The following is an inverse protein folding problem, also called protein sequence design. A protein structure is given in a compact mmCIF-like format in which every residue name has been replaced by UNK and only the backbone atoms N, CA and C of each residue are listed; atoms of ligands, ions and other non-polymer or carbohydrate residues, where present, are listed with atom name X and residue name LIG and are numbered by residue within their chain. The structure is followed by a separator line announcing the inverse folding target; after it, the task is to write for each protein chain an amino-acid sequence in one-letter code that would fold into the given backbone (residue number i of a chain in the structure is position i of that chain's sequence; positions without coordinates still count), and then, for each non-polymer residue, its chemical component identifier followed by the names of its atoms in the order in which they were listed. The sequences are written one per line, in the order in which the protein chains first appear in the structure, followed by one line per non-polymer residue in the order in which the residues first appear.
data_IF_994656374054
#
_entry.id   IF_994656374054
#
_cell.length_a   1.000
_cell.length_b   1.000
_cell.length_c   1.000
_cell.angle_alpha   90.00
_cell.angle_beta   90.00
_cell.angle_gamma   90.00
#
_symmetry.space_group_name_H-M   'P 1'
#
loop_
_entity.id
_entity.type
_entity.pdbx_description
1 polymer ?
#
# COMPACT_ATOMS: atom_id res chain seq x y z
N UNK A 1 20.50 -7.54 -3.49
CA UNK A 1 19.54 -8.78 -5.01
C UNK A 1 18.72 -7.93 -5.41
N UNK A 2 18.82 -7.99 -6.62
CA UNK A 2 17.17 -7.85 -7.43
C UNK A 2 16.21 -9.16 -7.17
N UNK A 3 14.92 -8.63 -7.64
CA UNK A 3 13.96 -9.76 -7.99
C UNK A 3 14.12 -10.01 -9.23
N UNK A 4 13.92 -11.24 -9.40
CA UNK A 4 13.61 -11.98 -10.95
C UNK A 4 12.44 -11.31 -11.46
N UNK A 5 12.41 -9.72 -12.03
CA UNK A 5 11.18 -9.43 -12.56
C UNK A 5 10.43 -10.12 -13.60
N UNK A 6 10.92 -11.01 -14.63
CA UNK A 6 10.02 -11.92 -15.58
C UNK A 6 9.22 -12.72 -14.73
N UNK A 7 10.38 -13.82 -13.76
CA UNK A 7 9.57 -14.47 -12.79
C UNK A 7 8.22 -13.92 -12.12
N UNK A 8 8.33 -13.09 -11.61
CA UNK A 8 7.58 -12.28 -10.66
C UNK A 8 6.51 -11.43 -11.80
N UNK A 9 6.83 -11.12 -12.76
CA UNK A 9 5.86 -10.44 -13.76
C UNK A 9 4.32 -11.78 -14.16
N UNK A 10 5.53 -13.21 -14.97
CA UNK A 10 4.71 -14.40 -15.11
C UNK A 10 3.77 -14.71 -14.12
N UNK A 11 4.10 -14.57 -13.01
CA UNK A 11 3.96 -15.14 -11.66
C UNK A 11 2.20 -13.93 -11.65
N UNK A 12 2.57 -13.40 -11.16
CA UNK A 12 1.46 -12.49 -10.97
C UNK A 12 0.32 -12.10 -12.27
N UNK A 13 0.55 -12.10 -12.87
CA UNK A 13 -0.15 -12.34 -14.34
C UNK A 13 -1.31 -13.55 -14.34
N UNK A 14 -0.91 -14.52 -13.98
CA UNK A 14 -1.59 -15.56 -14.21
C UNK A 14 -1.82 -15.51 -13.25
N UNK A 15 -1.63 -15.67 -11.51
CA UNK A 15 -2.99 -15.92 -10.85
C UNK A 15 -3.31 -14.88 -9.90
N UNK A 16 -3.02 -13.64 -10.72
CA UNK A 16 -3.60 -12.46 -9.61
C UNK A 16 -4.20 -11.45 -10.52
N UNK A 17 -3.72 -11.32 -11.91
CA UNK A 17 -4.34 -10.53 -12.53
C UNK A 17 -5.50 -11.17 -14.51
N UNK A 18 -5.51 -12.19 -14.22
CA UNK A 18 -5.89 -13.17 -15.16
C UNK A 18 -5.54 -13.33 -16.27
N UNK A 19 -4.33 -13.67 -16.52
CA UNK A 19 -3.22 -14.01 -17.51
C UNK A 19 -2.96 -12.39 -18.27
N UNK A 20 -3.30 -11.29 -18.23
CA UNK A 20 -2.92 -9.89 -18.83
C UNK A 20 -2.76 -9.03 -17.47
N UNK A 21 -1.95 -8.06 -18.02
CA UNK A 21 -2.12 -6.83 -17.29
C UNK A 21 -1.79 -5.57 -18.46
N UNK A 22 -2.19 -4.81 -17.81
CA UNK A 22 -2.37 -2.84 -18.58
C UNK A 22 -1.18 -2.52 -18.09
N UNK A 23 -0.66 -1.59 -19.23
CA UNK A 23 0.68 -0.80 -18.55
C UNK A 23 0.45 0.00 -17.34
N UNK A 24 -0.35 0.63 -17.12
CA UNK A 24 -0.92 0.96 -15.95
C UNK A 24 -0.42 0.25 -14.11
N UNK A 25 -0.80 -0.98 -14.71
CA UNK A 25 -0.81 -2.10 -13.66
C UNK A 25 0.90 -2.18 -13.43
N UNK A 26 1.40 -2.51 -14.43
CA UNK A 26 3.02 -2.44 -14.80
C UNK A 26 3.48 -1.59 -14.51
N UNK A 27 3.45 -0.59 -14.56
CA UNK A 27 4.12 0.82 -14.06
C UNK A 27 4.23 1.30 -12.04
N UNK A 28 2.89 0.50 -11.91
CA UNK A 28 2.57 0.21 -10.59
C UNK A 28 3.25 -0.65 -9.93
N UNK A 29 3.20 -1.93 -10.06
CA UNK A 29 4.25 -2.77 -9.85
C UNK A 29 5.51 -2.55 -9.58
N UNK A 30 5.93 -1.74 -10.76
CA UNK A 30 7.18 -1.35 -11.19
C UNK A 30 8.09 -0.20 -9.78
N UNK A 31 6.96 0.55 -9.91
CA UNK A 31 7.12 1.60 -8.98
C UNK A 31 7.50 1.32 -7.56
N UNK A 32 6.22 -0.03 -7.10
CA UNK A 32 6.38 -0.77 -5.70
C UNK A 32 7.49 -1.46 -5.46
N UNK A 33 8.02 -2.27 -6.52
CA UNK A 33 9.14 -3.01 -6.62
C UNK A 33 10.39 -2.49 -6.33
N UNK A 34 10.85 -1.25 -7.17
CA UNK A 34 12.13 -0.12 -7.48
C UNK A 34 12.11 0.33 -5.79
N UNK A 35 11.48 1.12 -5.78
CA UNK A 35 11.03 1.51 -3.95
C UNK A 35 11.51 0.12 -2.91
N UNK A 36 11.30 -0.72 -3.09
CA UNK A 36 11.34 -2.06 -2.32
C UNK A 36 13.03 -2.10 -2.13
N UNK A 37 13.45 -2.12 -3.65
CA UNK A 37 14.91 -2.77 -3.74
C UNK A 37 16.19 -1.63 -3.49
N UNK A 38 15.81 -0.62 -3.74
CA UNK A 38 16.40 0.71 -3.27
C UNK A 38 16.42 0.74 -1.61
N UNK A 39 15.32 0.69 -1.21
CA UNK A 39 15.20 1.36 0.23
C UNK A 39 14.79 0.25 1.40
N UNK A 40 14.77 -1.29 1.28
CA UNK A 40 14.05 -2.43 1.69
C UNK A 40 14.52 -3.66 1.64
N UNK A 41 15.43 -3.36 0.62
CA UNK A 41 16.20 -4.78 0.46
C UNK A 41 16.94 -5.95 0.80
N UNK A 42 17.44 -5.12 2.63
CA UNK A 42 17.29 -6.43 3.35
C UNK A 42 16.14 -6.80 4.22
N UNK A 43 15.11 -5.70 4.05
CA UNK A 43 13.76 -6.29 4.90
C UNK A 43 13.18 -8.25 4.63
N UNK A 44 11.89 -8.45 5.46
CA UNK A 44 11.17 -9.22 5.12
C UNK A 44 10.61 -9.46 3.95
N UNK A 45 10.64 -10.28 3.13
CA UNK A 45 9.50 -10.39 1.35
C UNK A 45 8.35 -10.47 2.12
N UNK A 46 8.44 -11.07 3.06
CA UNK A 46 6.38 -11.13 3.58
C UNK A 46 6.20 -9.70 3.54
N UNK A 47 6.75 -8.72 3.84
CA UNK A 47 6.09 -7.15 3.56
C UNK A 47 5.83 -6.85 2.75
N UNK A 48 6.73 -7.20 1.50
CA UNK A 48 6.77 -6.24 0.04
C UNK A 48 5.50 -7.22 -0.17
N UNK A 49 5.46 -8.77 -0.08
CA UNK A 49 3.89 -9.64 -0.68
C UNK A 49 2.51 -8.74 0.20
N UNK A 50 3.07 -8.31 1.53
CA UNK A 50 1.44 -7.81 1.99
C UNK A 50 1.11 -6.12 1.43
N UNK A 51 2.44 -5.45 1.09
CA UNK A 51 2.28 -4.26 0.67
C UNK A 51 1.54 -4.13 -0.75
N UNK A 52 2.19 -5.15 -1.49
CA UNK A 52 1.43 -5.12 -2.50
C UNK A 52 0.15 -6.15 -2.55
N UNK A 53 0.17 -7.17 -1.89
CA UNK A 53 -1.44 -7.85 -1.97
C UNK A 53 -2.80 -6.21 -1.23
N UNK A 54 -1.94 -5.42 -0.16
CA UNK A 54 -2.71 -4.15 -0.02
C UNK A 54 -2.85 -3.35 -1.10
N UNK A 55 -2.39 -2.69 -1.79
CA UNK A 55 -2.15 -1.83 -2.89
C UNK A 55 -3.40 -2.63 -3.58
N UNK A 56 -2.86 -4.20 -4.36
CA UNK A 56 -4.31 -4.70 -4.96
C UNK A 56 -5.78 -4.89 -4.93
N UNK A 57 -6.02 -4.56 -3.27
CA UNK A 57 -6.77 -4.58 -2.85
C UNK A 57 -7.76 -3.43 -2.33
N UNK A 58 -7.23 -2.36 -2.30
CA UNK A 58 -7.05 -0.96 -1.78
C UNK A 58 -7.56 -0.24 -3.49
N UNK A 59 -6.89 -0.32 -4.54
CA UNK A 59 -6.95 0.31 -5.71
C UNK A 59 -7.97 -0.28 -6.64
N UNK A 60 -8.76 -1.53 -6.03
CA UNK A 60 -9.48 -2.55 -7.26
C UNK A 60 -8.48 -3.14 -8.26
N UNK A 61 -7.77 -3.53 -7.78
CA UNK A 61 -6.51 -3.90 -8.88
C UNK A 61 -6.16 -3.41 -9.91
N UNK A 62 -5.84 -1.82 -9.68
CA UNK A 62 -5.49 -0.91 -10.97
C UNK A 62 -3.50 -0.97 -10.71
N UNK A 63 -3.79 -1.05 -9.49
CA UNK A 63 -1.76 -0.75 -8.68
C UNK A 63 -1.54 1.12 -8.81
N UNK A 64 -2.70 1.93 -9.17
CA UNK A 64 -1.91 2.61 -9.46
C UNK A 64 -3.06 4.11 -7.61
N UNK A 65 -2.18 4.83 -7.49
CA UNK A 65 -2.93 5.71 -6.79
C UNK A 65 -4.40 6.50 -6.90
N UNK A 66 -5.31 6.08 -6.40
CA UNK A 66 -6.60 6.29 -6.61
C UNK A 66 -7.35 6.92 -5.36
N UNK A 67 -8.41 7.56 -6.00
CA UNK A 67 -9.53 8.45 -4.84
C UNK A 67 -10.10 7.68 -3.80
N UNK A 68 -11.05 7.61 -3.22
CA UNK A 68 -11.92 7.05 -2.47
C UNK A 68 -13.08 7.35 -3.51
N UNK A 69 -13.98 6.15 -3.32
CA UNK A 69 -15.15 6.22 -4.81
C UNK A 69 -16.48 7.21 -3.44
N UNK A 70 -17.11 7.99 -4.00
CA UNK A 70 -17.91 8.64 -2.98
C UNK A 70 -17.25 9.59 -2.33
N UNK A 71 -16.01 9.43 -1.88
CA UNK A 71 -14.78 10.72 -1.24
C UNK A 71 -15.46 10.92 0.05
N UNK A 72 -15.64 9.63 1.10
CA UNK A 72 -15.73 10.00 2.03
C UNK A 72 -17.35 10.44 2.96
N UNK A 73 -18.13 10.38 1.63
CA UNK A 73 -19.68 10.66 1.92
C UNK A 73 -20.28 10.17 2.82
N UNK A 74 -21.03 11.06 4.22
CA UNK A 74 -21.68 10.17 5.50
C UNK A 74 -20.79 9.80 6.21
N UNK A 75 -19.77 9.97 6.40
CA UNK A 75 -17.92 9.78 7.20
C UNK A 75 -18.04 11.20 7.64
N UNK A 76 -17.41 11.04 8.91
CA UNK A 76 -16.71 12.26 9.43
C UNK A 76 -15.65 13.26 8.40
N UNK A 77 -14.07 12.29 7.79
CA UNK A 77 -13.51 12.61 7.62
C UNK A 77 -13.67 13.04 6.04
N UNK A 78 -14.86 12.67 5.64
CA UNK A 78 -15.33 13.07 4.33
C UNK A 78 -16.01 14.65 4.41
N UNK A 79 -16.13 15.02 5.58
CA UNK A 79 -16.05 16.79 5.96
C UNK A 79 -15.18 17.45 5.31
N UNK A 80 -15.43 18.66 4.79
CA UNK A 80 -14.35 19.87 4.77
C UNK A 80 -14.09 20.39 5.83
N UNK A 81 -12.29 20.27 6.17
CA UNK A 81 -12.28 20.56 7.77
C UNK A 81 -12.20 22.03 7.66
N UNK A 82 -13.02 22.24 8.65
CA UNK A 82 -13.23 23.87 9.12
C UNK A 82 -12.78 24.88 8.59
N UNK A 83 -10.74 24.88 8.76
CA UNK A 83 -9.57 25.68 8.84
C UNK A 83 -9.06 25.72 7.63
N UNK A 84 -8.88 24.53 6.98
CA UNK A 84 -8.01 24.77 5.84
C UNK A 84 -9.15 24.25 4.27
N UNK A 85 -10.66 24.00 4.62
CA UNK A 85 -11.25 23.93 3.36
C UNK A 85 -11.57 22.70 2.73
N UNK A 86 -10.22 21.72 3.14
CA UNK A 86 -9.77 20.42 2.28
C UNK A 86 -10.57 19.19 2.90
N UNK A 87 -10.73 18.52 2.37
CA UNK A 87 -11.54 17.05 2.89
C UNK A 87 -10.54 15.95 2.40
N UNK A 88 -10.04 15.10 3.56
CA UNK A 88 -8.96 14.05 4.04
C UNK A 88 -10.16 12.54 3.48
N UNK A 89 -10.73 12.71 2.65
CA UNK A 89 -10.99 10.94 2.38
C UNK A 89 -9.87 10.43 1.61
N UNK A 90 -10.07 9.26 1.84
CA UNK A 90 -9.00 8.06 1.15
C UNK A 90 -8.48 8.47 -0.03
N UNK A 91 -7.09 8.28 -0.45
CA UNK A 91 -6.55 8.63 -1.46
C UNK A 91 -4.93 7.76 -0.89
N UNK A 92 -4.45 7.53 -2.26
CA UNK A 92 -3.67 6.49 -2.51
C UNK A 92 -3.76 5.08 -2.39
N UNK A 93 -2.76 4.03 -2.51
CA UNK A 93 -2.14 2.92 -2.20
C UNK A 93 -2.88 1.94 -1.56
N UNK A 94 -3.17 3.28 -0.19
CA UNK A 94 -3.53 2.20 0.96
C UNK A 94 -4.88 2.74 1.45
N UNK A 95 -5.46 4.16 0.45
CA UNK A 95 -6.58 4.64 1.30
C UNK A 95 -6.46 5.61 2.40
N UNK A 96 -5.32 6.46 2.52
CA UNK A 96 -4.79 7.16 3.45
C UNK A 96 -6.15 8.25 3.80
N UNK A 97 -6.81 8.28 5.09
CA UNK A 97 -7.94 8.85 5.23
C UNK A 97 -7.49 9.85 6.58
N UNK A 98 -8.67 10.88 6.77
CA UNK A 98 -8.21 11.97 8.18
C UNK A 98 -7.05 12.40 8.13
N UNK A 99 -7.45 14.18 8.66
CA UNK A 99 -6.48 15.25 8.39
C UNK A 99 -5.11 15.29 9.29
N UNK A 100 -4.95 14.27 10.24
CA UNK A 100 -3.94 13.99 11.12
C UNK A 100 -3.58 12.66 10.48
N UNK A 101 -3.66 11.90 10.17
CA UNK A 101 -2.78 11.00 9.10
C UNK A 101 -2.13 11.87 7.82
N UNK A 102 -2.64 12.72 7.33
CA UNK A 102 -2.31 13.77 6.43
C UNK A 102 -1.21 14.34 7.05
N UNK A 103 -1.35 15.18 8.30
CA UNK A 103 0.02 15.74 8.57
C UNK A 103 0.98 15.08 8.99
N UNK A 104 0.71 13.93 9.26
CA UNK A 104 1.86 13.04 9.97
C UNK A 104 2.70 12.85 8.87
N UNK A 105 1.95 12.18 7.80
CA UNK A 105 3.19 12.14 6.52
C UNK A 105 3.76 13.62 6.04
N UNK A 106 2.83 14.25 6.38
CA UNK A 106 3.40 15.86 5.89
C UNK A 106 4.99 16.01 6.64
N UNK A 107 4.57 15.93 7.68
CA UNK A 107 5.73 15.90 8.50
C UNK A 107 6.93 15.31 8.33
N UNK A 108 6.93 13.92 7.88
CA UNK A 108 7.62 13.06 7.33
C UNK A 108 8.24 13.20 6.15
N UNK A 109 7.85 13.59 5.39
CA UNK A 109 7.89 13.25 3.96
C UNK A 109 8.21 15.00 3.76
N UNK A 110 8.08 16.33 4.57
CA UNK A 110 8.32 17.53 3.97
C UNK A 110 7.01 18.01 2.68
N UNK A 111 6.08 17.39 2.59
CA UNK A 111 5.20 17.06 1.68
C UNK A 111 3.92 17.98 1.97
N UNK A 112 3.42 19.16 1.45
CA UNK A 112 2.14 19.87 1.57
C UNK A 112 0.89 18.98 1.43
N UNK A 113 1.09 17.77 2.24
CA UNK A 113 -0.39 16.86 2.30
C UNK A 113 -1.73 17.61 3.00
N UNK A 114 -1.50 18.64 3.67
CA UNK A 114 -2.62 18.90 4.52
C UNK A 114 -3.51 20.28 3.82
N UNK A 115 -2.27 20.73 2.87
CA UNK A 115 -2.64 21.85 2.54
C UNK A 115 -3.21 21.52 0.88
N UNK A 116 -2.06 20.67 0.70
CA UNK A 116 -2.71 19.62 -0.61
C UNK A 116 -2.97 18.11 -1.08
N UNK A 117 -3.86 17.40 -0.52
CA UNK A 117 -4.01 16.15 -0.40
C UNK A 117 -3.91 15.51 -1.13
N UNK A 118 -4.18 16.14 -2.88
CA UNK A 118 -3.90 14.89 -3.92
C UNK A 118 -2.62 15.00 -3.80
N UNK A 119 -1.83 15.47 -3.56
CA UNK A 119 -0.28 14.75 -3.48
C UNK A 119 -0.26 13.27 -3.00
N UNK A 120 -1.21 13.02 -2.47
CA UNK A 120 -0.92 11.41 -1.77
C UNK A 120 -1.54 10.61 -3.04
N UNK A 121 -2.12 10.93 -4.13
CA UNK A 121 -2.12 10.57 -5.24
C UNK A 121 -0.92 10.50 -6.44
N UNK A 122 -0.08 10.88 -6.26
CA UNK A 122 1.82 11.04 -6.90
C UNK A 122 2.02 9.70 -6.54
N UNK A 123 2.15 8.41 -7.56
CA UNK A 123 2.70 7.36 -7.18
C UNK A 123 3.67 7.21 -6.25
N UNK A 124 4.68 7.87 -6.73
CA UNK A 124 6.09 8.04 -6.07
C UNK A 124 5.95 8.60 -4.49
N UNK A 125 5.45 9.47 -3.90
CA UNK A 125 4.64 9.70 -2.55
C UNK A 125 3.99 8.78 -2.40
N UNK A 126 2.98 8.33 -3.02
CA UNK A 126 2.16 7.02 -2.32
C UNK A 126 2.89 5.56 -2.21
N UNK A 127 3.69 5.11 -2.87
CA UNK A 127 4.46 4.09 -2.02
C UNK A 127 5.31 4.00 -1.10
N UNK A 128 6.02 5.57 -1.05
CA UNK A 128 6.44 6.13 0.80
C UNK A 128 5.64 6.23 1.13
N UNK A 129 4.48 6.91 1.58
CA UNK A 129 3.75 6.59 2.26
C UNK A 129 3.25 5.27 2.68
N UNK A 130 2.77 4.26 1.67
CA UNK A 130 2.53 2.76 2.33
C UNK A 130 3.33 2.20 3.03
N UNK A 131 4.46 2.05 2.42
CA UNK A 131 5.81 1.24 3.09
C UNK A 131 5.91 2.21 4.57
N UNK A 132 6.11 3.30 4.04
CA UNK A 132 6.77 4.06 5.85
C UNK A 132 5.14 3.46 6.63
N UNK A 133 4.09 3.82 6.55
CA UNK A 133 3.00 3.66 7.40
C UNK A 133 2.84 2.40 7.83
N UNK A 134 3.13 1.37 6.97
CA UNK A 134 3.09 -0.52 7.39
C UNK A 134 4.32 -0.53 8.32
N UNK A 135 5.59 0.02 7.39
CA UNK A 135 6.70 -0.39 8.78
C UNK A 135 6.68 0.30 10.06
N UNK A 136 6.24 1.59 10.07
CA UNK A 136 6.29 2.48 11.84
C UNK A 136 5.14 2.07 12.34
N UNK A 137 3.78 1.50 11.60
CA UNK A 137 2.87 1.21 12.54
C UNK A 137 1.78 2.76 12.45
N UNK A 138 2.45 3.70 11.28
CA UNK A 138 1.92 5.33 11.49
C UNK A 138 -0.26 5.20 11.34
N UNK A 139 -0.39 4.22 10.89
CA UNK A 139 -2.15 4.63 10.16
C UNK A 139 -2.42 3.92 11.80
N UNK A 140 -2.33 2.72 12.35
CA UNK A 140 -2.73 2.57 13.39
C UNK A 140 -2.56 1.71 14.63
N UNK A 141 -1.12 2.18 14.97
CA UNK A 141 -0.31 1.54 15.84
C UNK A 141 0.18 0.41 15.47
N UNK A 142 -0.09 -0.43 14.63
CA UNK A 142 -0.14 -1.77 13.86
C UNK A 142 1.41 -1.82 13.05
N UNK A 143 2.31 -2.77 13.12
CA UNK A 143 3.18 -2.34 12.06
C UNK A 143 3.96 -4.00 11.68
N UNK A 144 4.11 -4.08 10.32
CA UNK A 144 4.58 -5.28 9.70
C UNK A 144 5.33 -6.47 10.90
N UNK A 145 6.56 -5.82 11.54
CA UNK A 145 7.12 -6.39 12.35
C UNK A 145 6.13 -7.31 13.40
N UNK A 146 4.52 -6.47 13.61
CA UNK A 146 4.00 -7.06 14.76
C UNK A 146 3.18 -8.60 14.21
N UNK A 147 3.51 -8.76 12.71
CA UNK A 147 3.00 -9.85 12.34
C UNK A 147 3.69 -10.76 11.23
N UNK A 148 4.93 -10.20 10.73
CA UNK A 148 6.27 -11.24 10.12
C UNK A 148 7.53 -10.70 10.64
N UNK A 149 7.60 -11.68 11.42
CA UNK A 149 8.95 -11.48 12.14
C UNK A 149 9.71 -13.29 12.13
N UNK A 150 10.92 -13.69 12.71
CA UNK A 150 11.17 -14.93 12.83
C UNK A 150 10.61 -15.69 13.52
N UNK A 151 9.65 -15.41 14.40
CA UNK A 151 8.81 -16.68 15.03
C UNK A 151 7.58 -16.46 14.54
N UNK A 152 7.02 -15.42 13.62
CA UNK A 152 5.75 -14.68 13.19
C UNK A 152 5.08 -14.99 11.77
N UNK A 153 4.12 -15.43 11.40
CA UNK A 153 3.84 -15.05 10.54
C UNK A 153 1.91 -15.04 10.07
N UNK A 154 1.77 -14.10 10.46
CA UNK A 154 0.34 -13.91 10.17
C UNK A 154 0.00 -12.99 9.53
N UNK A 155 -0.53 -13.33 8.23
CA UNK A 155 -1.01 -12.57 6.83
C UNK A 155 -2.91 -12.18 7.19
N UNK A 156 -3.24 -12.96 7.83
CA UNK A 156 -4.50 -12.35 7.81
C UNK A 156 -4.76 -11.44 9.53
N UNK A 157 -4.06 -11.34 10.69
CA UNK A 157 -4.03 -10.29 11.11
C UNK A 157 -2.97 -9.10 10.90
N UNK A 158 -2.36 -9.37 10.08
CA UNK A 158 -1.59 -8.28 9.15
C UNK A 158 -2.73 -7.12 8.51
N UNK A 159 -3.94 -7.38 8.51
CA UNK A 159 -4.78 -6.12 8.26
C UNK A 159 -5.18 -4.97 9.29
N UNK A 160 -4.43 -5.46 10.18
CA UNK A 160 -5.07 -4.52 11.18
C UNK A 160 -3.61 -3.36 11.05
N UNK A 161 -3.02 -3.74 9.68
CA UNK A 161 -1.91 -2.66 10.05
C UNK A 161 -2.68 -1.47 9.34
N UNK A 162 -3.60 -1.67 8.21
CA UNK A 162 -4.28 -1.09 7.60
C UNK A 162 -5.39 -0.48 8.06
N UNK A 163 -5.84 -1.11 8.02
CA UNK A 163 -7.47 -1.15 9.03
C UNK A 163 -7.75 -2.08 10.09
N UNK A 164 -9.07 -2.51 10.43
CA UNK A 164 -9.84 -3.63 11.12
C UNK A 164 -9.44 -4.74 10.61
N UNK A 165 -10.50 -5.93 10.08
CA UNK A 165 -10.14 -6.92 9.81
C UNK A 165 -11.36 -7.69 8.56
N UNK A 166 -11.64 -6.24 8.31
CA UNK A 166 -12.32 -6.64 6.94
C UNK A 166 -11.36 -7.04 5.39
N UNK A 167 -12.14 -7.95 5.20
CA UNK A 167 -11.32 -8.85 3.65
C UNK A 167 -10.45 -9.59 4.35
N UNK A 168 -9.69 -9.34 5.63
CA UNK A 168 -8.40 -9.69 5.78
C UNK A 168 -8.44 -11.03 5.17
N UNK A 169 -9.15 -12.26 5.17
CA UNK A 169 -8.57 -13.36 4.44
C UNK A 169 -8.80 -13.28 2.78
N UNK A 170 -9.04 -12.11 2.28
CA UNK A 170 -9.02 -12.41 0.53
C UNK A 170 -7.58 -11.69 0.58
N UNK A 171 -7.09 -10.43 1.26
CA UNK A 171 -6.06 -9.76 1.22
C UNK A 171 -4.63 -10.96 1.45
N UNK A 172 -5.05 -11.55 2.58
CA UNK A 172 -3.52 -12.55 3.01
C UNK A 172 -3.69 -13.72 1.92
N UNK A 173 -4.83 -14.03 1.01
CA UNK A 173 -5.01 -14.66 -0.10
C UNK A 173 -3.94 -13.91 -0.73
N UNK A 174 -4.05 -13.05 -1.92
CA UNK A 174 -3.54 -12.31 -2.64
C UNK A 174 -2.10 -12.25 -1.91
N UNK A 175 -1.56 -11.99 -0.36
CA UNK A 175 -0.08 -11.67 0.08
C UNK A 175 0.22 -12.94 -0.29
N UNK A 176 0.21 -13.98 -0.11
CA UNK A 176 0.78 -15.08 -0.35
C UNK A 176 0.81 -15.28 -1.82
N UNK A 177 0.15 -15.15 -2.49
CA UNK A 177 0.31 -15.56 -4.06
C UNK A 177 1.47 -13.89 -4.56
N UNK A 178 1.24 -12.64 -4.02
CA UNK A 178 2.73 -12.41 -4.60
C UNK A 178 3.70 -12.86 -3.78
N UNK A 179 4.36 -13.25 -2.64
CA UNK A 179 4.83 -13.48 -1.94
C UNK A 179 5.63 -14.93 -2.69
N UNK A 180 4.59 -15.90 -3.15
CA UNK A 180 5.08 -17.14 -4.07
C UNK A 180 5.56 -16.12 -5.77
N UNK A 181 5.60 -15.31 -5.65
CA UNK A 181 5.65 -14.26 -6.94
C UNK A 181 7.29 -13.63 -6.78
N UNK A 182 7.83 -13.77 -5.48
CA UNK A 182 9.10 -13.11 -5.29
C UNK A 182 10.27 -14.09 -5.43
N UNK A 183 11.20 -14.17 -6.36
CA UNK A 183 12.36 -14.70 -6.44
C UNK A 183 13.96 -14.11 -6.60
N UNK A 184 15.14 -14.22 -6.11
CA UNK A 184 15.75 -13.93 -6.62
C UNK A 184 16.93 -14.55 -7.61
N UNK A 185 16.10 -15.35 -7.80
CA UNK A 185 16.98 -16.27 -8.42
C UNK A 185 16.59 -16.39 -10.08
N UNK A 186 17.83 -16.02 -10.93
CA UNK A 186 17.50 -15.72 -12.43
C UNK A 186 17.33 -17.25 -13.02
#
# INVERSE_FOLDING_TARGET
MSINRSFFFDQVRARLFGGKLSQPQVSGLLAILDYWEEELWNADDRWLAYALATAYHETDRKMQAIEEYGKGKGRTYGKPDPVTGQTYYGRGLVQLTWKYNYKAMQDIFGEPLVASPNRALNLPLAVKIMFHGMEHGTFTGKKFADYFNEKREDWVNARRIINGTDKARAIADYAKKFYSAISYTK
#
